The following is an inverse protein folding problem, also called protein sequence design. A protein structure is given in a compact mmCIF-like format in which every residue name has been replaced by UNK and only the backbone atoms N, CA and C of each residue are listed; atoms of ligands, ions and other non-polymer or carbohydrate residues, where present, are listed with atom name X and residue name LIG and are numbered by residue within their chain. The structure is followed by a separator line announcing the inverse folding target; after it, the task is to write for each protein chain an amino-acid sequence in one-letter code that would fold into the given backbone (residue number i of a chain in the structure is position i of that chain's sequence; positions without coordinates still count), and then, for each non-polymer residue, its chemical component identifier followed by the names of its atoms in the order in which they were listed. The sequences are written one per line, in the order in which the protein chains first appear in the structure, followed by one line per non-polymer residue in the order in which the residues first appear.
data_IF_741641458592
#
_entry.id   IF_741641458592
#
_cell.length_a   1.000
_cell.length_b   1.000
_cell.length_c   1.000
_cell.angle_alpha   90.00
_cell.angle_beta   90.00
_cell.angle_gamma   90.00
#
_symmetry.space_group_name_H-M   'P 1'
#
loop_
_entity.id
_entity.type
_entity.pdbx_description
1 polymer ?
#
# COMPACT_ATOMS: atom_id res chain seq x y z
N UNK A 1 -5.55 87.77 20.62
CA UNK A 1 -6.22 86.28 20.08
C UNK A 1 -4.98 85.44 19.50
N UNK A 2 -5.18 84.68 20.10
CA UNK A 2 -3.87 83.12 19.89
C UNK A 2 -4.86 82.25 19.24
N UNK A 3 -4.58 81.37 18.39
CA UNK A 3 -5.23 80.51 17.50
C UNK A 3 -5.12 79.43 17.82
N UNK A 4 -5.70 78.70 19.07
CA UNK A 4 -5.00 77.48 19.08
C UNK A 4 -5.54 76.39 18.57
N UNK A 5 -4.31 76.07 17.43
CA UNK A 5 -4.46 75.03 16.40
C UNK A 5 -4.80 73.37 17.18
N UNK A 6 -6.24 73.35 17.30
CA UNK A 6 -6.39 71.40 18.10
C UNK A 6 -6.05 70.60 16.60
N UNK A 7 -4.95 70.38 16.93
CA UNK A 7 -4.44 69.42 16.30
C UNK A 7 -5.79 67.71 16.65
N UNK A 8 -6.31 67.57 15.59
CA UNK A 8 -7.33 66.39 15.71
C UNK A 8 -6.40 64.88 14.65
N UNK A 9 -5.73 64.80 16.01
CA UNK A 9 -5.20 63.50 16.08
C UNK A 9 -6.08 62.39 16.24
N UNK A 10 -7.06 62.03 15.54
CA UNK A 10 -7.73 60.98 15.43
C UNK A 10 -7.19 60.12 14.48
N UNK A 11 -6.14 59.64 14.45
CA UNK A 11 -5.63 58.45 13.77
C UNK A 11 -6.56 57.30 14.52
N UNK A 12 -7.72 56.77 13.81
CA UNK A 12 -8.59 55.67 13.71
C UNK A 12 -7.44 54.56 13.67
N UNK A 13 -6.54 53.81 14.89
CA UNK A 13 -5.97 52.93 15.18
C UNK A 13 -7.13 51.63 14.70
N UNK A 14 -7.05 51.17 13.73
CA UNK A 14 -7.50 50.18 12.60
C UNK A 14 -6.85 49.29 13.22
N UNK A 15 -7.27 48.89 14.77
CA UNK A 15 -7.02 47.31 15.61
C UNK A 15 -7.55 46.34 14.18
N UNK A 16 -5.98 45.83 13.51
CA UNK A 16 -6.20 44.21 13.13
C UNK A 16 -5.80 42.96 13.67
N UNK A 17 -6.82 42.82 14.46
CA UNK A 17 -6.81 41.65 15.49
C UNK A 17 -5.81 40.80 15.04
N UNK A 18 -5.27 40.22 15.19
CA UNK A 18 -4.16 39.07 14.43
C UNK A 18 -5.07 37.98 14.96
N UNK A 19 -5.71 36.81 13.67
CA UNK A 19 -6.64 35.67 14.20
C UNK A 19 -5.44 34.24 14.12
N UNK A 20 -4.91 34.01 14.64
CA UNK A 20 -4.08 33.19 14.79
C UNK A 20 -4.77 31.79 13.72
N UNK A 21 -3.87 31.32 12.93
CA UNK A 21 -4.27 29.93 12.11
C UNK A 21 -4.35 28.75 13.13
N UNK A 22 -5.81 27.88 12.65
CA UNK A 22 -6.02 26.79 13.48
C UNK A 22 -5.02 25.78 13.42
N UNK A 23 -3.79 25.58 14.35
CA UNK A 23 -3.04 24.07 14.16
C UNK A 23 -3.55 22.99 13.74
N UNK A 24 -4.67 22.75 13.76
CA UNK A 24 -5.65 21.22 13.64
C UNK A 24 -5.94 21.83 12.42
N UNK A 25 -6.06 22.72 11.41
CA UNK A 25 -5.88 23.22 9.81
C UNK A 25 -5.06 22.96 9.15
N UNK A 26 -3.86 23.07 9.90
CA UNK A 26 -2.43 22.76 9.56
C UNK A 26 -1.68 20.97 9.01
N UNK A 27 -2.64 20.75 10.38
CA UNK A 27 -2.17 19.16 10.57
C UNK A 27 -3.19 18.45 9.50
N UNK A 28 -4.42 18.89 9.67
CA UNK A 28 -5.12 18.03 8.75
C UNK A 28 -4.41 18.25 7.44
N UNK A 29 -4.01 19.26 6.51
CA UNK A 29 -3.63 19.52 5.51
C UNK A 29 -2.07 18.11 4.87
N UNK A 30 -1.35 18.77 6.18
CA UNK A 30 -0.12 18.21 6.05
C UNK A 30 -0.65 16.51 6.23
N UNK A 31 -1.05 15.58 6.80
CA UNK A 31 -1.65 14.50 6.70
C UNK A 31 -2.60 14.44 5.41
N UNK A 32 -3.27 15.02 4.84
CA UNK A 32 -3.93 14.76 3.41
C UNK A 32 -2.78 14.46 2.14
N UNK A 33 -1.22 15.86 2.83
CA UNK A 33 -0.29 15.69 1.67
C UNK A 33 0.47 14.14 1.49
N UNK A 34 0.79 14.06 3.06
CA UNK A 34 1.71 12.17 3.48
C UNK A 34 0.42 11.16 2.76
N UNK A 35 -0.90 11.11 3.15
CA UNK A 35 -1.96 10.38 2.86
C UNK A 35 -1.89 10.29 1.37
N UNK A 36 -1.20 11.02 0.56
CA UNK A 36 -1.29 10.94 -1.09
C UNK A 36 -0.35 9.15 -1.43
N UNK A 37 0.21 9.95 -1.04
CA UNK A 37 0.88 8.66 -1.09
C UNK A 37 0.34 6.96 -0.99
N UNK A 38 -0.54 6.83 0.22
CA UNK A 38 -1.01 5.92 -0.49
C UNK A 38 -1.86 5.55 -1.21
N UNK A 39 -1.95 6.35 -2.24
CA UNK A 39 -2.62 6.06 -3.98
C UNK A 39 -1.60 5.02 -4.54
N UNK A 40 -0.39 4.77 -3.69
CA UNK A 40 0.50 3.73 -4.63
C UNK A 40 0.93 2.75 -3.94
N UNK A 41 0.95 1.22 -4.41
CA UNK A 41 1.34 0.46 -3.97
C UNK A 41 2.83 0.34 -3.71
N UNK A 42 3.24 -0.13 -2.62
CA UNK A 42 2.57 -0.65 -1.38
C UNK A 42 2.45 -0.08 -0.71
N UNK A 43 2.31 1.34 0.14
CA UNK A 43 1.80 2.48 0.71
C UNK A 43 0.38 2.44 0.59
N UNK A 44 -0.30 1.74 0.66
CA UNK A 44 -1.49 1.90 0.82
C UNK A 44 -2.28 1.71 2.04
N UNK A 45 -1.54 1.70 2.90
CA UNK A 45 -1.90 1.70 4.90
C UNK A 45 -1.73 3.40 4.87
N UNK A 46 -1.16 3.94 3.92
CA UNK A 46 -0.99 5.53 4.56
C UNK A 46 -2.05 6.32 4.24
N UNK A 47 -2.94 6.10 3.16
CA UNK A 47 -4.15 6.25 2.96
C UNK A 47 -5.31 6.52 4.47
N UNK A 48 -4.86 5.41 5.60
CA UNK A 48 -5.57 5.59 6.94
C UNK A 48 -5.52 7.23 7.72
N UNK A 49 -4.05 7.75 6.78
CA UNK A 49 -3.88 8.93 7.57
C UNK A 49 -4.98 10.14 7.26
N UNK A 50 -5.71 9.56 6.01
CA UNK A 50 -6.53 10.57 5.69
C UNK A 50 -8.12 10.62 6.51
N UNK A 51 -8.31 9.53 7.09
CA UNK A 51 -9.42 9.57 7.89
C UNK A 51 -8.77 10.56 9.54
N UNK A 52 -8.08 10.46 9.76
CA UNK A 52 -7.33 11.52 10.87
C UNK A 52 -7.13 13.00 10.32
N UNK A 53 -6.81 12.95 9.26
CA UNK A 53 -7.47 14.48 8.49
C UNK A 53 -8.41 14.63 8.82
N UNK A 54 -9.63 13.73 8.36
CA UNK A 54 -10.62 14.39 8.49
C UNK A 54 -11.03 14.73 9.90
N UNK A 55 -10.61 13.98 10.72
CA UNK A 55 -10.37 14.19 11.94
C UNK A 55 -10.47 15.46 12.59
N UNK A 56 -9.24 15.82 12.42
CA UNK A 56 -8.09 17.08 12.50
C UNK A 56 -9.26 18.48 11.94
N UNK A 57 -9.87 18.32 10.69
CA UNK A 57 -9.96 18.89 10.25
C UNK A 57 -11.75 19.48 10.64
N UNK A 58 -12.56 18.31 11.31
CA UNK A 58 -13.42 18.74 11.84
C UNK A 58 -13.44 19.53 12.87
N UNK A 59 -12.35 19.18 13.82
CA UNK A 59 -12.39 19.51 15.54
C UNK A 59 -11.46 21.24 14.90
N UNK A 60 -11.08 21.44 13.48
CA UNK A 60 -10.42 23.12 12.96
C UNK A 60 -11.92 23.72 13.14
N UNK A 61 -12.91 23.00 12.30
CA UNK A 61 -14.04 23.65 12.03
C UNK A 61 -14.78 24.16 13.07
N UNK A 62 -15.00 23.48 14.41
CA UNK A 62 -15.19 23.41 15.46
C UNK A 62 -14.63 24.15 16.24
N UNK A 63 -13.35 23.99 16.14
CA UNK A 63 -13.07 25.19 17.42
C UNK A 63 -13.09 26.90 16.43
N UNK A 64 -12.87 27.13 15.52
CA UNK A 64 -13.03 27.78 14.87
C UNK A 64 -14.52 28.95 14.76
N UNK A 65 -15.23 27.98 14.89
CA UNK A 65 -17.04 28.42 15.10
C UNK A 65 -17.16 28.31 16.21
N UNK A 66 -16.18 28.26 17.73
CA UNK A 66 -16.50 28.44 18.62
C UNK A 66 -15.80 29.89 19.08
N UNK A 67 -14.59 29.86 18.75
CA UNK A 67 -13.89 31.17 19.14
C UNK A 67 -13.37 31.58 17.97
N UNK A 68 -14.11 32.41 17.26
CA UNK A 68 -14.32 33.23 16.16
C UNK A 68 -13.27 34.15 15.93
N UNK A 69 -13.08 35.24 17.16
CA UNK A 69 -11.98 36.44 17.38
C UNK A 69 -10.13 35.90 17.61
N UNK A 70 -10.13 34.44 17.99
CA UNK A 70 -8.95 33.50 18.24
C UNK A 70 -8.40 33.19 17.20
N UNK A 71 -9.23 32.42 16.35
CA UNK A 71 -8.96 31.41 15.33
C UNK A 71 -9.76 31.76 13.76
N UNK A 72 -8.62 31.86 13.08
CA UNK A 72 -8.91 31.99 11.63
C UNK A 72 -9.04 30.77 10.88
N UNK A 73 -9.01 30.84 9.41
CA UNK A 73 -8.64 29.50 8.23
C UNK A 73 -10.15 28.88 8.16
N UNK A 74 -11.23 28.95 8.20
CA UNK A 74 -12.20 28.17 7.92
C UNK A 74 -11.93 27.89 6.34
N UNK A 75 -11.91 28.70 5.50
CA UNK A 75 -11.45 28.03 4.07
C UNK A 75 -10.41 27.29 3.88
N UNK A 76 -9.46 26.87 4.63
CA UNK A 76 -8.41 26.12 4.59
C UNK A 76 -8.75 24.48 5.30
N UNK A 77 -9.41 24.92 6.87
CA UNK A 77 -10.35 23.37 7.03
C UNK A 77 -11.39 23.07 6.55
N UNK A 78 -12.25 23.54 5.56
CA UNK A 78 -12.75 23.04 4.75
C UNK A 78 -12.55 22.69 3.48
N UNK A 79 -11.16 23.23 3.27
CA UNK A 79 -10.67 22.47 1.73
C UNK A 79 -9.74 20.89 2.37
N UNK A 80 -9.17 21.32 3.75
CA UNK A 80 -8.58 19.88 4.01
C UNK A 80 -9.61 18.98 4.25
N UNK A 81 -10.70 19.25 4.69
CA UNK A 81 -12.08 18.12 4.70
C UNK A 81 -12.41 17.22 3.77
N UNK A 82 -12.19 18.95 3.23
CA UNK A 82 -12.83 17.82 1.68
C UNK A 82 -11.60 17.07 0.59
N UNK A 83 -10.42 17.65 0.41
CA UNK A 83 -9.28 16.76 0.00
C UNK A 83 -9.56 15.17 1.01
N UNK A 84 -9.43 15.36 2.00
CA UNK A 84 -9.03 14.42 2.75
C UNK A 84 -10.18 13.17 2.61
N UNK A 85 -11.36 13.36 2.93
CA UNK A 85 -12.24 12.61 2.09
C UNK A 85 -12.57 11.93 0.91
N UNK A 86 -12.23 13.12 -0.24
CA UNK A 86 -12.18 12.56 -1.46
C UNK A 86 -11.28 11.67 -1.96
N UNK A 87 -9.82 11.90 -1.31
CA UNK A 87 -8.82 10.95 -1.33
C UNK A 87 -9.37 9.60 -0.79
N UNK A 88 -9.91 9.43 0.71
CA UNK A 88 -10.59 8.62 1.33
C UNK A 88 -11.71 7.60 0.85
N UNK A 89 -12.31 8.62 -0.12
CA UNK A 89 -13.21 7.51 -1.03
C UNK A 89 -12.78 6.88 -2.22
N UNK A 90 -12.49 8.05 -2.37
CA UNK A 90 -11.33 7.72 -4.21
C UNK A 90 -10.11 6.38 -3.93
N UNK A 91 -9.93 6.51 -3.31
CA UNK A 91 -8.36 5.63 -2.84
C UNK A 91 -8.64 4.20 -2.43
N UNK A 92 -9.98 4.60 -1.46
CA UNK A 92 -10.78 2.72 -1.11
C UNK A 92 -11.04 2.22 -2.47
N UNK A 93 -11.97 3.74 -3.17
CA UNK A 93 -12.66 3.11 -4.63
C UNK A 93 -11.90 2.14 -5.69
N UNK A 94 -10.89 3.04 -5.69
CA UNK A 94 -9.66 2.70 -6.70
C UNK A 94 -8.82 1.26 -6.32
N UNK A 95 -8.34 1.18 -4.99
CA UNK A 95 -7.58 -0.17 -4.46
C UNK A 95 -8.95 -1.18 -4.50
N UNK A 96 -10.16 -0.64 -4.32
CA UNK A 96 -11.08 -2.01 -4.41
C UNK A 96 -11.30 -2.30 -5.81
N UNK A 97 -11.36 -1.18 -6.63
CA UNK A 97 -11.73 -1.98 -8.60
C UNK A 97 -10.26 -2.35 -8.40
N UNK A 98 -9.47 -2.35 -8.29
CA UNK A 98 -8.13 -3.34 -8.67
C UNK A 98 -8.09 -4.58 -8.30
N UNK A 99 -8.27 -4.73 -6.54
CA UNK A 99 -8.63 -5.80 -6.10
C UNK A 99 -9.64 -6.65 -6.95
N UNK A 100 -10.66 -6.14 -7.31
CA UNK A 100 -11.84 -7.07 -8.00
C UNK A 100 -11.48 -7.08 -8.99
N UNK A 101 -10.49 -6.62 -10.20
CA UNK A 101 -10.06 -7.11 -10.73
C UNK A 101 -9.27 -7.55 -11.52
N UNK A 102 -7.87 -7.58 -10.68
CA UNK A 102 -6.74 -8.21 -11.03
C UNK A 102 -6.86 -9.84 -10.87
N UNK A 103 -7.79 -10.66 -10.67
CA UNK A 103 -7.60 -12.00 -10.98
C UNK A 103 -8.78 -12.27 -12.44
N UNK A 104 -7.90 -12.75 -13.08
CA UNK A 104 -8.46 -12.92 -14.79
C UNK A 104 -9.38 -14.76 -14.32
N UNK A 105 -10.09 -14.21 -14.88
CA UNK A 105 -11.81 -15.26 -14.64
C UNK A 105 -11.13 -16.94 -14.90
N UNK A 106 -11.78 -17.59 -14.16
CA UNK A 106 -11.57 -18.84 -13.84
C UNK A 106 -9.94 -18.93 -12.85
N UNK A 107 -9.34 -18.20 -12.17
CA UNK A 107 -8.64 -18.36 -11.51
C UNK A 107 -9.31 -18.10 -10.22
N UNK A 108 -8.25 -19.00 -9.14
CA UNK A 108 -8.79 -18.84 -7.53
C UNK A 108 -7.66 -18.07 -7.11
N UNK A 109 -7.78 -16.58 -6.29
CA UNK A 109 -6.95 -15.77 -5.74
C UNK A 109 -5.90 -16.73 -4.35
N UNK A 110 -5.24 -17.11 -4.57
CA UNK A 110 -4.31 -18.24 -3.42
C UNK A 110 -3.45 -16.87 -2.92
N UNK A 111 -3.21 -16.40 -1.31
CA UNK A 111 -2.55 -15.83 -0.74
C UNK A 111 -1.19 -16.57 -0.56
N UNK A 112 -0.32 -15.54 -0.01
CA UNK A 112 1.23 -16.98 -0.15
C UNK A 112 1.06 -17.15 1.28
N UNK A 113 -0.11 -16.96 2.34
CA UNK A 113 0.53 -16.94 3.72
C UNK A 113 -0.24 -18.23 3.99
N UNK A 114 -0.92 -18.95 2.89
CA UNK A 114 -1.80 -20.11 2.85
C UNK A 114 -1.23 -21.39 2.74
N UNK A 115 -0.39 -21.23 1.95
CA UNK A 115 0.61 -22.30 1.46
C UNK A 115 2.12 -21.50 2.70
N UNK A 116 2.44 -21.57 3.68
CA UNK A 116 3.72 -21.17 4.42
C UNK A 116 3.03 -22.52 5.82
N UNK A 117 3.62 -22.96 6.14
CA UNK A 117 3.73 -23.85 6.93
C UNK A 117 4.65 -23.71 7.85
N UNK A 118 4.03 -23.24 9.37
CA UNK A 118 5.09 -22.99 10.23
C UNK A 118 5.21 -23.84 11.69
N UNK A 119 5.34 -25.25 11.03
CA UNK A 119 5.62 -26.17 12.35
C UNK A 119 6.67 -26.72 11.72
N UNK A 120 7.77 -27.60 12.69
CA UNK A 120 8.86 -28.70 11.84
C UNK A 120 8.38 -30.02 12.18
N UNK A 121 8.62 -30.87 11.42
CA UNK A 121 9.49 -30.88 10.11
C UNK A 121 8.45 -29.91 9.00
N UNK A 122 8.92 -29.04 7.98
CA UNK A 122 8.53 -29.04 6.82
C UNK A 122 7.48 -29.59 6.34
N UNK A 123 6.11 -29.29 5.61
CA UNK A 123 5.45 -29.87 4.87
C UNK A 123 4.55 -28.83 4.06
N UNK A 124 3.58 -29.50 2.79
CA UNK A 124 2.70 -28.96 1.45
C UNK A 124 1.59 -28.68 3.09
N UNK A 125 1.17 -27.22 3.45
CA UNK A 125 0.18 -26.90 3.24
C UNK A 125 -1.22 -27.77 2.94
N UNK A 126 -2.46 -28.14 3.53
CA UNK A 126 -3.86 -28.69 3.55
C UNK A 126 -4.58 -28.04 2.31
N UNK A 127 -4.10 -26.55 2.09
CA UNK A 127 -4.59 -25.89 1.16
C UNK A 127 -4.02 -25.84 -0.16
N UNK A 128 -2.31 -26.71 0.04
CA UNK A 128 -1.50 -26.65 -1.44
C UNK A 128 -1.64 -27.72 -1.64
N UNK A 129 -2.76 -29.00 -0.99
CA UNK A 129 -3.36 -30.04 -1.73
C UNK A 129 -4.75 -29.88 -2.08
N UNK A 130 -5.40 -28.74 -1.90
CA UNK A 130 -6.60 -28.63 -2.29
C UNK A 130 -6.64 -27.79 -3.80
N UNK A 131 -5.95 -26.56 -3.76
CA UNK A 131 -5.21 -26.61 -5.10
C UNK A 131 -4.62 -26.74 -6.01
N UNK A 132 -3.95 -28.08 -5.71
CA UNK A 132 -3.61 -28.80 -6.90
C UNK A 132 -4.12 -29.27 -8.07
N UNK A 133 -3.42 -29.05 -9.15
CA UNK A 133 -3.79 -28.66 -10.55
C UNK A 133 -5.09 -27.85 -10.78
N UNK A 134 -5.05 -26.56 -9.78
CA UNK A 134 -6.42 -25.58 -10.19
C UNK A 134 -5.68 -24.84 -10.91
N UNK A 135 -5.95 -23.60 -11.85
CA UNK A 135 -5.30 -22.41 -12.02
C UNK A 135 -5.59 -21.13 -10.74
N UNK A 136 -4.50 -20.84 -10.56
CA UNK A 136 -4.66 -19.66 -9.10
C UNK A 136 -3.95 -18.78 -10.10
N UNK A 137 -4.14 -17.59 -9.18
CA UNK A 137 -3.40 -16.15 -9.07
C UNK A 137 -3.17 -15.91 -7.95
N UNK A 138 -1.34 -15.88 -7.67
CA UNK A 138 -0.88 -15.74 -6.93
C UNK A 138 -0.02 -14.65 -6.66
N UNK A 139 0.73 -13.59 -6.01
CA UNK A 139 1.06 -12.22 -5.80
C UNK A 139 2.55 -12.95 -4.83
N UNK A 140 3.68 -12.50 -5.49
CA UNK A 140 4.98 -12.77 -4.22
C UNK A 140 6.24 -11.48 -5.17
N UNK A 141 7.26 -12.04 -4.69
CA UNK A 141 8.25 -11.42 -4.85
C UNK A 141 9.03 -12.33 -5.62
N UNK A 142 10.13 -12.35 -6.58
CA UNK A 142 11.09 -12.91 -7.27
C UNK A 142 12.28 -13.33 -6.03
N UNK A 143 12.70 -14.11 -5.83
CA UNK A 143 14.19 -14.67 -5.16
C UNK A 143 15.01 -13.85 -5.86
N UNK A 144 16.00 -13.09 -5.07
CA UNK A 144 17.70 -12.96 -5.75
C UNK A 144 18.27 -13.82 -6.52
N UNK A 145 18.58 -15.07 -5.69
CA UNK A 145 19.08 -15.80 -6.00
C UNK A 145 18.64 -16.40 -7.53
N UNK A 146 17.41 -16.25 -8.05
CA UNK A 146 17.13 -16.88 -9.74
C UNK A 146 17.87 -16.01 -10.43
N UNK A 147 18.89 -15.10 -10.32
CA UNK A 147 19.52 -14.15 -11.19
C UNK A 147 18.75 -12.85 -11.59
N UNK A 148 19.40 -11.88 -12.32
CA UNK A 148 19.07 -10.66 -12.87
C UNK A 148 18.41 -10.93 -14.17
N UNK A 149 17.96 -9.43 -14.61
CA UNK A 149 17.52 -9.61 -16.23
C UNK A 149 16.52 -10.60 -16.63
N UNK A 150 16.18 -10.49 -18.12
CA UNK A 150 14.81 -11.42 -18.22
C UNK A 150 15.00 -13.03 -17.81
N UNK A 151 13.71 -13.19 -16.80
CA UNK A 151 14.24 -14.07 -15.90
C UNK A 151 12.64 -14.95 -17.37
N UNK A 152 13.01 -16.32 -16.85
CA UNK A 152 11.31 -17.34 -17.42
C UNK A 152 11.21 -17.92 -16.64
N UNK A 153 12.03 -18.49 -15.93
CA UNK A 153 12.27 -19.75 -14.41
C UNK A 153 12.40 -18.85 -13.30
N UNK A 154 12.17 -19.02 -12.23
CA UNK A 154 12.45 -18.53 -10.95
C UNK A 154 11.81 -18.81 -9.72
N UNK A 155 11.96 -18.51 -8.16
CA UNK A 155 11.35 -19.03 -7.26
C UNK A 155 10.85 -17.57 -6.91
N UNK A 156 9.44 -17.53 -6.77
CA UNK A 156 8.20 -16.66 -6.30
C UNK A 156 8.37 -16.80 -4.55
N UNK A 157 8.84 -15.81 -4.17
CA UNK A 157 8.34 -15.87 -1.99
C UNK A 157 7.23 -15.08 -1.91
N UNK A 158 6.80 -15.27 -0.90
CA UNK A 158 5.63 -13.98 -0.34
C UNK A 158 5.92 -12.80 0.11
N UNK A 159 6.91 -13.03 1.06
CA UNK A 159 7.75 -11.31 1.41
C UNK A 159 9.28 -11.36 1.12
N UNK A 160 9.83 -10.24 1.16
CA UNK A 160 11.61 -9.86 1.25
C UNK A 160 11.97 -9.96 2.32
N UNK A 161 11.42 -10.09 3.74
CA UNK A 161 12.31 -10.35 5.19
C UNK A 161 12.87 -11.35 5.44
N UNK A 162 11.99 -11.77 5.35
CA UNK A 162 12.41 -13.69 5.70
C UNK A 162 13.44 -14.15 4.62
N UNK A 163 12.85 -13.76 3.49
CA UNK A 163 13.68 -14.65 2.63
C UNK A 163 15.46 -13.80 1.72
N UNK A 164 14.91 -12.90 1.97
CA UNK A 164 16.49 -11.57 1.24
C UNK A 164 17.28 -11.00 2.36
N UNK A 165 16.93 -11.54 3.89
CA UNK A 165 17.26 -10.84 5.00
C UNK A 165 17.27 -11.17 6.14
N UNK A 166 16.55 -13.10 6.06
CA UNK A 166 16.39 -13.35 7.07
C UNK A 166 16.97 -15.09 7.02
N UNK A 167 17.91 -15.12 5.90
CA UNK A 167 18.52 -16.64 5.78
C UNK A 167 17.91 -17.68 4.22
N UNK A 168 17.73 -18.73 3.96
CA UNK A 168 16.94 -19.34 2.63
C UNK A 168 15.45 -19.78 3.65
N UNK A 169 15.16 -19.63 2.24
CA UNK A 169 13.25 -19.63 2.83
C UNK A 169 13.39 -21.44 3.18
N UNK A 170 12.34 -21.71 3.77
CA UNK A 170 11.36 -22.66 4.03
C UNK A 170 10.73 -23.68 2.40
N UNK A 171 10.78 -24.64 2.55
CA UNK A 171 9.90 -25.20 0.95
C UNK A 171 8.92 -24.84 0.80
N UNK A 172 7.80 -24.79 2.12
CA UNK A 172 6.60 -24.17 1.95
C UNK A 172 6.39 -22.67 1.99
N UNK A 173 7.34 -22.28 1.68
CA UNK A 173 7.50 -20.42 1.30
C UNK A 173 8.31 -20.01 -0.26
N UNK A 174 8.42 -21.26 -1.10
CA UNK A 174 8.81 -21.10 -2.41
C UNK A 174 7.69 -21.94 -3.31
N UNK A 175 7.52 -20.90 -4.55
CA UNK A 175 6.83 -21.68 -5.31
C UNK A 175 7.65 -21.54 -6.40
N UNK A 176 8.29 -22.33 -7.36
CA UNK A 176 8.92 -22.79 -8.67
C UNK A 176 7.85 -21.85 -9.73
N UNK A 177 8.26 -20.94 -10.05
CA UNK A 177 7.71 -20.41 -11.61
C UNK A 177 8.43 -20.45 -12.90
N UNK A 178 7.20 -21.12 -13.70
CA UNK A 178 8.03 -21.40 -15.29
C UNK A 178 6.98 -20.34 -16.16
N UNK A 179 7.33 -19.22 -16.38
CA UNK A 179 6.15 -18.48 -17.23
C UNK A 179 6.19 -19.37 -18.83
N UNK A 180 5.24 -19.64 -19.60
CA UNK A 180 4.85 -19.92 -20.54
C UNK A 180 4.69 -18.71 -22.01
N UNK A 181 4.21 -19.47 -22.93
CA UNK A 181 4.13 -18.64 -24.13
C UNK A 181 5.17 -17.64 -24.61
N UNK A 182 6.29 -18.09 -24.22
CA UNK A 182 7.43 -17.21 -24.07
C UNK A 182 7.97 -15.97 -23.92
N UNK A 183 6.93 -15.74 -22.23
CA UNK A 183 7.09 -14.52 -21.71
C UNK A 183 8.18 -14.34 -20.72
N UNK A 184 8.61 -13.62 -20.39
CA UNK A 184 9.60 -12.87 -19.53
C UNK A 184 9.24 -12.41 -18.72
N UNK A 185 10.38 -12.31 -17.55
CA UNK A 185 9.99 -10.77 -16.62
C UNK A 185 11.15 -10.78 -16.11
N UNK A 186 11.11 -9.34 -15.77
CA UNK A 186 12.87 -8.68 -15.34
C UNK A 186 12.73 -9.23 -13.76
N UNK A 187 13.44 -9.92 -13.18
CA UNK A 187 14.15 -9.64 -12.13
C UNK A 187 14.41 -8.25 -11.66
N UNK A 188 13.65 -8.53 -9.73
CA UNK A 188 13.61 -7.23 -8.84
C UNK A 188 12.91 -7.08 -7.80
N UNK A 189 13.09 -6.18 -7.20
CA UNK A 189 12.13 -6.15 -5.53
C UNK A 189 11.12 -5.84 -5.40
N UNK A 190 10.49 -6.01 -7.27
CA UNK A 190 9.25 -5.18 -7.01
C UNK A 190 7.99 -6.45 -6.70
N UNK A 191 6.96 -6.61 -6.14
CA UNK A 191 5.72 -7.35 -5.69
C UNK A 191 5.28 -8.32 -7.57
N UNK A 192 5.21 -9.30 -8.11
CA UNK A 192 4.56 -9.73 -9.31
C UNK A 192 3.17 -10.33 -8.92
N UNK A 193 2.45 -10.41 -10.21
CA UNK A 193 1.69 -10.63 -10.47
C UNK A 193 1.48 -11.47 -11.30
N UNK A 194 0.87 -13.18 -10.80
CA UNK A 194 1.16 -14.38 -11.54
C UNK A 194 0.11 -15.06 -11.76
N UNK A 195 -0.31 -15.69 -13.00
CA UNK A 195 -1.47 -16.33 -12.97
C UNK A 195 -1.69 -17.24 -13.63
N UNK A 196 -1.74 -18.58 -13.41
CA UNK A 196 -1.76 -20.14 -14.32
C UNK A 196 -1.68 -21.28 -13.26
N UNK A 197 -1.47 -22.62 -13.96
CA UNK A 197 -1.75 -23.74 -13.18
C UNK A 197 -0.84 -23.91 -12.12
N UNK A 198 -1.55 -24.46 -11.03
CA UNK A 198 -0.34 -24.84 -9.69
C UNK A 198 -0.60 -25.97 -9.87
N UNK A 199 0.81 -26.40 -9.12
CA UNK A 199 0.77 -28.15 -8.60
C UNK A 199 2.25 -28.51 -7.96
N UNK A 200 1.62 -29.48 -7.49
CA UNK A 200 2.41 -30.09 -6.30
C UNK A 200 3.93 -30.78 -6.75
N UNK A 201 4.67 -30.68 -6.21
CA UNK A 201 5.83 -31.62 -6.44
C UNK A 201 5.54 -32.92 -5.30
N UNK A 202 5.38 -33.60 -6.35
CA UNK A 202 5.11 -35.39 -5.39
C UNK A 202 6.69 -36.05 -4.97
N UNK A 203 7.61 -35.25 -5.89
CA UNK A 203 8.82 -35.69 -6.04
C UNK A 203 9.72 -34.33 -5.38
N UNK A 204 10.73 -34.47 -4.38
CA UNK A 204 11.39 -33.06 -4.28
C UNK A 204 12.62 -32.81 -5.04
N UNK A 205 12.28 -31.41 -5.41
CA UNK A 205 13.05 -31.02 -6.61
C UNK A 205 14.13 -30.01 -6.04
N UNK A 206 15.04 -30.53 -6.18
CA UNK A 206 15.87 -28.98 -5.66
C UNK A 206 16.27 -28.32 -6.67
N UNK A 207 16.40 -26.85 -6.74
CA UNK A 207 16.25 -26.00 -7.59
C UNK A 207 17.76 -24.93 -7.28
N UNK A 208 18.79 -25.19 -8.84
CA UNK A 208 19.85 -25.00 -8.70
C UNK A 208 19.85 -23.22 -7.55
N UNK A 209 20.85 -23.20 -6.49
CA UNK A 209 20.73 -22.49 -5.76
C UNK A 209 20.57 -22.53 -4.23
N UNK A 210 19.51 -23.47 -4.01
CA UNK A 210 18.87 -23.51 -3.21
C UNK A 210 18.87 -25.02 -2.28
N UNK A 211 19.11 -24.89 -1.46
CA UNK A 211 19.58 -26.51 -0.50
C UNK A 211 18.16 -27.12 0.09
N UNK A 212 17.22 -26.25 0.00
CA UNK A 212 15.75 -26.81 0.57
C UNK A 212 15.14 -27.16 -1.11
N UNK A 213 13.98 -28.37 -0.97
CA UNK A 213 13.47 -28.75 -2.14
C UNK A 213 12.14 -27.69 -2.38
N UNK A 214 11.53 -27.81 -3.53
CA UNK A 214 10.24 -26.94 -3.94
C UNK A 214 9.36 -27.66 -3.99
N UNK A 215 8.05 -27.10 -2.93
CA UNK A 215 6.96 -28.42 -2.94
C UNK A 215 5.92 -27.90 -3.82
N UNK A 216 6.13 -26.46 -4.48
CA UNK A 216 4.79 -26.33 -5.33
C UNK A 216 5.78 -25.55 -6.41
N UNK A 217 4.82 -25.81 -7.46
CA UNK A 217 5.20 -25.14 -8.94
C UNK A 217 3.91 -24.38 -9.31
N UNK A 218 4.13 -23.79 -9.95
CA UNK A 218 3.30 -22.85 -11.03
C UNK A 218 3.89 -22.22 -12.51
N UNK A 219 3.00 -22.59 -13.52
CA UNK A 219 2.97 -22.68 -14.45
C UNK A 219 1.91 -22.04 -15.49
N UNK A 220 2.30 -20.64 -15.71
CA UNK A 220 1.64 -19.56 -15.87
C UNK A 220 2.19 -18.08 -17.12
N UNK A 221 1.55 -17.41 -16.94
CA UNK A 221 1.63 -15.68 -17.40
C UNK A 221 2.11 -15.32 -16.58
N UNK A 222 2.31 -13.90 -16.39
CA UNK A 222 2.30 -12.71 -15.96
C UNK A 222 1.22 -11.91 -16.21
N UNK A 223 0.91 -11.56 -15.07
CA UNK A 223 -0.50 -10.64 -15.20
C UNK A 223 -0.17 -9.14 -14.53
N UNK A 224 -0.70 -7.82 -15.16
CA UNK A 224 -0.67 -6.62 -15.27
C UNK A 224 -1.31 -5.68 -13.85
#
# INVERSE_FOLDING_TARGET
MATDLQMSSSADEVDFPYRALSRSAITSTLLFVVALLGLIPPFEVLLALAVLGVVFALLSIRSIRRYPDEFSGLGLAKFAMAANALLLIGGIGMHTYVYLTEVPPGHIRVPFYKLKFDADPDRPTETAFEIDGKDVFIKGYIHPSSGGGMLRQFVLVGDLGTCCFGGQPKSSEMVEVTLTGGQTIEGGMTRRKLAGKFSLNRVPKKQADFDNAVFYRLKGTKVN
#
